data_IF_794677366894
#
_entry.id   IF_794677366894
#
_cell.length_a   1.000
_cell.length_b   1.000
_cell.length_c   1.000
_cell.angle_alpha   90.00
_cell.angle_beta   90.00
_cell.angle_gamma   90.00
#
_symmetry.space_group_name_H-M   'P 1'
#
loop_
_entity.id
_entity.type
_entity.pdbx_description
1 polymer ?
#
# COMPACT_ATOMS: atom_id res chain seq x y z
N UNK A 1 17.18 -21.75 -84.28
CA UNK A 1 18.00 -20.75 -83.62
C UNK A 1 18.92 -21.25 -82.50
N UNK A 2 20.24 -21.59 -82.39
CA UNK A 2 21.01 -21.67 -81.44
C UNK A 2 20.12 -21.84 -79.48
N UNK A 3 21.02 -22.43 -78.69
CA UNK A 3 22.44 -23.07 -78.88
C UNK A 3 22.59 -24.49 -78.19
N UNK A 4 23.18 -25.28 -78.80
CA UNK A 4 24.15 -26.23 -77.73
C UNK A 4 25.04 -25.37 -76.54
N UNK A 5 24.82 -26.09 -75.45
CA UNK A 5 26.34 -25.72 -74.48
C UNK A 5 26.59 -27.17 -74.14
N UNK A 6 27.68 -27.66 -74.41
CA UNK A 6 28.33 -29.18 -73.76
C UNK A 6 29.29 -28.93 -72.46
N UNK A 7 29.31 -30.16 -71.67
CA UNK A 7 30.20 -30.77 -71.05
C UNK A 7 30.61 -29.79 -69.67
N UNK A 8 31.24 -30.93 -69.05
CA UNK A 8 31.80 -31.87 -68.84
C UNK A 8 30.68 -32.71 -67.25
N UNK A 9 31.13 -34.31 -67.57
CA UNK A 9 31.09 -35.01 -65.96
C UNK A 9 31.94 -34.57 -65.07
N UNK A 10 31.88 -35.00 -63.81
CA UNK A 10 32.40 -35.25 -62.14
C UNK A 10 34.23 -35.36 -62.31
N UNK A 11 35.06 -35.19 -60.94
CA UNK A 11 34.50 -35.51 -59.93
C UNK A 11 35.33 -34.48 -58.65
N UNK A 12 34.36 -34.08 -57.63
CA UNK A 12 34.97 -33.91 -56.35
C UNK A 12 34.06 -33.45 -55.73
N UNK A 13 33.54 -34.35 -54.68
CA UNK A 13 32.18 -34.23 -53.79
C UNK A 13 33.22 -33.38 -52.60
N UNK A 14 33.01 -32.32 -51.99
CA UNK A 14 33.64 -31.95 -50.68
C UNK A 14 32.40 -32.88 -49.04
N UNK A 15 33.51 -33.68 -48.93
CA UNK A 15 32.54 -34.08 -47.87
C UNK A 15 32.04 -33.00 -47.17
N UNK A 16 30.77 -33.40 -46.56
CA UNK A 16 30.06 -33.09 -45.41
C UNK A 16 30.82 -32.94 -44.43
N UNK A 17 31.27 -32.15 -43.85
CA UNK A 17 32.30 -32.25 -42.26
C UNK A 17 31.00 -32.99 -41.32
N UNK A 18 30.83 -34.35 -41.09
CA UNK A 18 30.28 -34.67 -40.51
C UNK A 18 30.29 -34.17 -38.77
N UNK A 19 29.35 -33.77 -38.34
CA UNK A 19 29.09 -33.02 -37.01
C UNK A 19 29.37 -34.06 -35.67
N UNK A 20 30.99 -33.46 -36.20
CA UNK A 20 31.69 -33.77 -34.83
C UNK A 20 31.22 -33.75 -33.38
N UNK A 21 30.94 -35.20 -33.23
CA UNK A 21 30.23 -35.19 -31.85
C UNK A 21 31.14 -34.85 -30.55
N UNK A 22 31.82 -33.94 -30.39
CA UNK A 22 32.60 -32.78 -29.23
C UNK A 22 31.60 -33.31 -28.32
N UNK A 23 31.62 -34.27 -27.17
CA UNK A 23 30.65 -34.71 -25.94
C UNK A 23 31.19 -33.75 -25.35
N UNK A 24 29.84 -32.77 -25.46
CA UNK A 24 29.52 -31.97 -24.20
C UNK A 24 29.98 -32.44 -22.79
N UNK A 25 30.99 -31.51 -22.60
CA UNK A 25 31.21 -32.30 -21.46
C UNK A 25 30.60 -31.55 -20.08
N UNK A 26 30.76 -32.84 -19.14
CA UNK A 26 29.18 -32.61 -18.44
C UNK A 26 29.42 -31.05 -17.57
N UNK A 27 30.52 -30.90 -17.39
CA UNK A 27 30.64 -29.44 -16.93
C UNK A 27 30.07 -28.34 -17.64
N UNK A 28 30.09 -28.49 -19.07
CA UNK A 28 29.37 -27.45 -19.68
C UNK A 28 28.18 -27.68 -20.41
N UNK A 29 27.40 -28.74 -19.65
CA UNK A 29 25.99 -29.32 -20.27
C UNK A 29 25.87 -28.74 -18.69
N UNK A 30 26.10 -29.21 -17.65
CA UNK A 30 25.69 -28.44 -15.75
C UNK A 30 26.04 -26.90 -15.92
N UNK A 31 26.68 -26.20 -16.82
CA UNK A 31 27.22 -24.75 -16.66
C UNK A 31 25.75 -24.20 -17.75
N UNK A 32 25.27 -24.79 -18.64
CA UNK A 32 24.68 -24.69 -19.30
C UNK A 32 23.26 -24.51 -18.59
N UNK A 33 22.63 -25.81 -18.17
CA UNK A 33 21.51 -26.17 -17.39
C UNK A 33 21.88 -24.28 -16.16
N UNK A 34 22.45 -24.56 -15.62
CA UNK A 34 22.66 -23.62 -14.06
C UNK A 34 22.51 -22.13 -15.08
N UNK A 35 22.72 -21.59 -16.20
CA UNK A 35 22.75 -20.50 -16.97
C UNK A 35 21.20 -20.13 -17.58
N UNK A 36 20.86 -21.16 -18.29
CA UNK A 36 19.10 -20.73 -18.50
C UNK A 36 18.20 -20.93 -17.18
N UNK A 37 18.57 -21.62 -15.91
CA UNK A 37 17.88 -21.61 -14.88
C UNK A 37 17.82 -20.31 -14.20
N UNK A 38 19.36 -19.45 -13.68
CA UNK A 38 19.35 -18.43 -13.99
C UNK A 38 18.96 -17.13 -14.41
N UNK A 39 18.77 -17.31 -15.70
CA UNK A 39 18.21 -16.62 -17.21
C UNK A 39 16.99 -16.36 -17.07
N UNK A 40 16.10 -17.56 -16.51
CA UNK A 40 14.65 -17.77 -16.90
C UNK A 40 14.09 -17.41 -15.32
N UNK A 41 15.00 -17.40 -14.53
CA UNK A 41 14.86 -16.99 -12.84
C UNK A 41 14.79 -15.35 -13.21
N UNK A 42 15.66 -14.68 -13.68
CA UNK A 42 15.85 -13.25 -14.02
C UNK A 42 14.67 -12.52 -14.87
N UNK A 43 14.16 -13.25 -16.05
CA UNK A 43 13.06 -13.10 -16.74
C UNK A 43 11.85 -13.57 -15.73
N UNK A 44 11.56 -14.20 -14.96
CA UNK A 44 10.41 -14.54 -14.03
C UNK A 44 10.87 -13.02 -12.73
N UNK A 45 11.64 -12.40 -12.48
CA UNK A 45 11.71 -11.56 -11.50
C UNK A 45 11.34 -10.56 -12.46
N UNK A 46 11.95 -10.18 -13.44
CA UNK A 46 11.60 -9.59 -14.22
C UNK A 46 10.55 -8.12 -14.63
N UNK A 47 9.45 -9.80 -14.92
CA UNK A 47 8.25 -9.99 -14.61
C UNK A 47 7.37 -9.48 -14.00
N UNK A 48 7.67 -9.81 -12.71
CA UNK A 48 7.10 -9.70 -11.46
C UNK A 48 7.20 -8.01 -10.87
N UNK A 49 8.42 -7.50 -11.33
CA UNK A 49 9.02 -5.99 -10.33
C UNK A 49 7.96 -4.91 -11.67
N UNK A 50 7.62 -5.52 -12.63
CA UNK A 50 6.97 -4.69 -13.78
C UNK A 50 5.28 -4.75 -13.22
N UNK A 51 4.55 -6.16 -13.02
CA UNK A 51 3.70 -6.64 -12.39
C UNK A 51 3.25 -5.43 -11.03
N UNK A 52 4.60 -5.70 -10.15
CA UNK A 52 4.07 -4.48 -9.14
C UNK A 52 4.43 -3.50 -9.38
N UNK A 53 4.75 -3.06 -10.41
CA UNK A 53 4.92 -1.37 -10.78
C UNK A 53 3.98 -0.63 -11.24
N UNK A 54 3.21 -1.70 -12.46
CA UNK A 54 1.97 -1.23 -12.78
C UNK A 54 0.70 -1.26 -11.60
N UNK A 55 0.80 -1.89 -11.06
CA UNK A 55 -0.25 -2.28 -9.61
C UNK A 55 -0.15 -1.14 -8.58
N UNK A 56 1.01 -0.29 -8.18
CA UNK A 56 1.69 0.20 -7.68
C UNK A 56 1.25 1.66 -7.85
N UNK A 57 1.35 1.82 -9.03
CA UNK A 57 0.90 3.14 -10.32
C UNK A 57 -1.09 2.89 -10.40
N UNK A 58 -1.17 1.82 -10.40
CA UNK A 58 -2.42 1.80 -10.18
C UNK A 58 -3.48 2.11 -9.17
N UNK A 59 -2.64 1.30 -7.83
CA UNK A 59 -3.18 1.56 -6.39
C UNK A 59 -3.01 3.27 -5.92
N UNK A 60 -1.63 4.38 -6.39
CA UNK A 60 -1.80 5.11 -6.32
C UNK A 60 -2.63 6.16 -6.92
N UNK A 61 -3.75 6.08 -8.35
CA UNK A 61 -4.12 6.45 -8.49
C UNK A 61 -6.01 6.45 -8.35
N UNK A 62 -6.22 5.32 -7.99
CA UNK A 62 -7.49 4.93 -7.41
C UNK A 62 -7.71 5.73 -5.91
N UNK A 63 -5.85 5.47 -5.27
CA UNK A 63 -6.28 6.08 -3.97
C UNK A 63 -6.47 7.61 -3.42
N UNK A 64 -5.94 8.50 -4.50
CA UNK A 64 -5.50 9.40 -5.16
C UNK A 64 -7.09 10.21 -5.06
N UNK A 65 -7.51 9.12 -6.18
CA UNK A 65 -9.56 9.44 -6.29
C UNK A 65 -10.52 9.60 -5.26
N UNK A 66 -10.03 8.31 -4.69
CA UNK A 66 -11.00 7.97 -3.60
C UNK A 66 -10.85 8.51 -2.45
N UNK A 67 -9.66 9.07 -1.73
CA UNK A 67 -9.05 9.65 -0.72
C UNK A 67 -9.91 11.37 -1.05
N UNK A 68 -9.77 11.95 -2.32
CA UNK A 68 -10.27 13.01 -2.42
C UNK A 68 -11.94 13.43 -2.26
N UNK A 69 -12.49 12.33 -3.42
CA UNK A 69 -14.04 12.12 -3.25
C UNK A 69 -14.69 12.29 -1.52
N UNK A 70 -13.82 11.06 -0.95
CA UNK A 70 -14.51 10.98 0.13
C UNK A 70 -14.36 12.11 1.21
N UNK A 71 -13.24 12.44 1.51
CA UNK A 71 -12.91 13.53 2.04
C UNK A 71 -13.66 15.53 1.56
N UNK A 72 -14.29 14.96 0.46
CA UNK A 72 -14.88 16.12 -0.31
C UNK A 72 -16.66 16.04 0.40
N UNK A 73 -16.55 14.78 -0.02
CA UNK A 73 -18.33 14.38 0.30
C UNK A 73 -18.63 14.48 2.25
N UNK A 74 -17.48 14.32 2.89
CA UNK A 74 -17.66 14.35 4.45
C UNK A 74 -17.34 16.18 4.78
N UNK A 75 -16.33 16.63 4.12
CA UNK A 75 -16.42 18.09 4.47
C UNK A 75 -17.81 18.89 4.10
N UNK A 76 -18.60 18.20 2.58
CA UNK A 76 -19.74 18.77 2.27
C UNK A 76 -20.81 18.64 3.48
N UNK A 77 -20.68 17.32 3.88
CA UNK A 77 -21.85 16.72 4.98
C UNK A 77 -21.82 17.75 5.63
N UNK A 78 -20.59 17.60 6.61
CA UNK A 78 -20.49 18.75 7.62
C UNK A 78 -20.71 20.40 6.98
N UNK A 79 -20.57 20.70 6.41
CA UNK A 79 -21.08 22.32 5.87
C UNK A 79 -22.32 22.02 5.96
N UNK A 80 -23.12 21.17 5.30
CA UNK A 80 -24.37 21.23 5.04
C UNK A 80 -25.63 20.43 6.44
N UNK A 81 -24.85 20.20 7.22
CA UNK A 81 -25.32 19.73 8.57
C UNK A 81 -26.12 20.87 9.37
N UNK A 82 -26.88 21.23 9.16
CA UNK A 82 -27.66 22.48 10.06
C UNK A 82 -28.11 21.82 11.41
N UNK A 83 -27.29 22.44 12.66
CA UNK A 83 -27.72 22.33 14.05
C UNK A 83 -28.79 23.49 14.25
N UNK A 84 -29.53 23.21 14.69
CA UNK A 84 -30.93 23.48 15.11
C UNK A 84 -30.46 23.98 16.64
N UNK A 85 -30.78 25.23 16.97
CA UNK A 85 -29.92 26.02 17.70
C UNK A 85 -31.06 26.24 18.91
N UNK A 86 -32.28 25.57 18.58
CA UNK A 86 -32.74 25.56 20.19
C UNK A 86 -32.82 24.05 20.30
N UNK A 87 -32.54 23.03 20.11
CA UNK A 87 -31.95 21.59 20.94
C UNK A 87 -30.26 22.08 21.36
N UNK A 88 -30.49 21.53 22.47
CA UNK A 88 -29.38 21.41 23.14
C UNK A 88 -28.85 19.66 23.34
N UNK A 89 -27.53 19.99 22.19
CA UNK A 89 -26.89 18.66 21.48
C UNK A 89 -26.18 18.23 23.21
N UNK A 90 -25.97 17.06 23.38
CA UNK A 90 -24.62 16.29 23.92
C UNK A 90 -23.44 16.80 23.84
N UNK A 91 -23.19 17.81 24.63
CA UNK A 91 -21.32 17.80 24.16
C UNK A 91 -20.61 16.69 24.01
N UNK A 92 -20.46 15.67 24.09
CA UNK A 92 -19.35 14.64 23.56
C UNK A 92 -19.73 14.32 22.04
N UNK A 93 -20.94 14.35 21.96
CA UNK A 93 -21.46 13.90 20.54
C UNK A 93 -20.52 14.91 19.47
N UNK A 94 -21.14 16.01 20.02
CA UNK A 94 -20.58 17.32 18.98
C UNK A 94 -18.79 17.32 18.90
N UNK A 95 -18.58 17.09 19.54
CA UNK A 95 -16.89 17.11 20.15
C UNK A 95 -16.44 15.32 19.10
N UNK A 96 -17.24 14.98 19.46
CA UNK A 96 -16.74 13.51 18.62
C UNK A 96 -16.71 13.89 17.43
N UNK A 97 -17.93 14.44 16.57
CA UNK A 97 -17.80 15.12 15.18
C UNK A 97 -17.25 15.85 15.39
N UNK A 98 -17.03 16.66 15.47
CA UNK A 98 -15.89 18.01 15.11
C UNK A 98 -14.17 17.16 15.38
N UNK A 99 -13.84 15.95 16.07
CA UNK A 99 -12.94 15.36 16.18
C UNK A 99 -12.69 14.80 15.02
N UNK A 100 -13.88 13.77 14.58
CA UNK A 100 -13.94 13.02 14.39
C UNK A 100 -13.62 13.22 12.58
N UNK A 101 -14.65 14.10 11.63
CA UNK A 101 -14.12 14.74 10.76
C UNK A 101 -12.65 15.71 10.49
N UNK A 102 -12.17 16.57 11.35
CA UNK A 102 -11.04 16.94 11.26
C UNK A 102 -9.79 15.85 11.41
N UNK A 103 -9.93 14.84 11.79
CA UNK A 103 -8.97 13.48 11.73
C UNK A 103 -9.18 12.83 10.52
N UNK A 104 -10.14 12.56 9.91
CA UNK A 104 -10.71 12.48 8.82
C UNK A 104 -10.13 12.72 7.69
N UNK A 105 -10.36 13.85 7.26
CA UNK A 105 -9.81 15.02 6.88
C UNK A 105 -8.27 14.93 6.79
N UNK A 106 -7.39 15.05 7.58
CA UNK A 106 -5.92 15.24 7.98
C UNK A 106 -5.57 13.58 7.58
N UNK A 107 -5.95 12.39 7.51
CA UNK A 107 -5.45 10.96 7.51
C UNK A 107 -5.98 11.34 5.88
N UNK A 108 -6.76 11.31 5.02
CA UNK A 108 -6.84 11.69 3.90
C UNK A 108 -6.07 12.18 3.19
N UNK A 109 -5.37 13.67 3.32
CA UNK A 109 -4.75 14.45 3.07
C UNK A 109 -3.38 13.67 3.07
N UNK A 110 -3.46 13.13 4.16
CA UNK A 110 -1.90 12.54 4.14
C UNK A 110 -1.39 10.78 3.56
N UNK A 111 -2.97 10.13 3.07
CA UNK A 111 -2.48 9.33 2.22
C UNK A 111 -2.61 10.07 0.67
N UNK A 112 -2.82 11.30 0.22
CA UNK A 112 -2.50 12.02 -0.35
C UNK A 112 -1.19 12.47 -1.25
N UNK A 113 -0.53 12.87 0.08
CA UNK A 113 0.93 13.61 0.42
C UNK A 113 1.40 12.24 0.20
N UNK A 114 1.11 11.14 0.53
CA UNK A 114 2.44 9.54 0.40
C UNK A 114 2.45 9.37 -1.24
N UNK A 115 1.02 9.21 -1.77
CA UNK A 115 0.67 8.96 -3.03
C UNK A 115 1.23 10.08 -3.81
N UNK A 116 1.42 11.18 -3.37
CA UNK A 116 2.39 12.26 -4.08
C UNK A 116 3.89 11.74 -4.06
N UNK A 117 4.48 11.36 -3.28
CA UNK A 117 5.89 11.24 -2.83
C UNK A 117 6.30 9.45 -3.66
N UNK A 118 5.43 8.66 -3.66
CA UNK A 118 5.39 7.34 -4.29
C UNK A 118 5.72 7.58 -5.91
N UNK A 119 5.05 8.72 -6.43
CA UNK A 119 4.52 8.52 -7.42
C UNK A 119 5.84 8.65 -8.51
N UNK A 120 6.90 9.54 -8.49
CA UNK A 120 8.19 10.02 -9.13
C UNK A 120 8.79 8.60 -8.75
N UNK A 121 8.88 7.68 -7.62
CA UNK A 121 10.25 6.90 -8.05
C UNK A 121 9.43 6.03 -8.27
N UNK A 122 8.32 5.47 -8.16
CA UNK A 122 7.52 4.00 -9.38
C UNK A 122 7.54 4.77 -10.75
N UNK A 123 7.45 6.16 -11.06
CA UNK A 123 7.57 6.14 -12.52
C UNK A 123 9.20 6.50 -13.06
N UNK A 124 10.28 6.65 -12.31
CA UNK A 124 11.54 6.91 -12.35
C UNK A 124 11.87 4.93 -12.90
N UNK A 125 11.37 3.94 -12.07
CA UNK A 125 11.51 3.22 -12.38
C UNK A 125 11.07 1.89 -13.82
N UNK A 126 10.22 2.83 -13.86
CA UNK A 126 9.62 2.26 -15.26
C UNK A 126 10.39 2.88 -16.60
N UNK A 127 10.62 3.57 -15.94
CA UNK A 127 11.72 4.50 -17.73
C UNK A 127 13.15 3.72 -17.47
N UNK A 128 13.57 3.29 -17.04
CA UNK A 128 14.67 2.76 -17.07
C UNK A 128 14.76 1.65 -17.29
N UNK A 129 14.77 0.86 -18.23
CA UNK A 129 14.84 -0.33 -18.55
C UNK A 129 15.84 -1.64 -17.85
N UNK A 130 16.20 -1.20 -16.74
CA UNK A 130 17.66 -1.39 -16.19
C UNK A 130 17.60 -1.84 -14.76
N UNK A 131 16.92 -3.04 -14.84
CA UNK A 131 16.80 -3.22 -13.85
C UNK A 131 17.43 -4.07 -12.70
N UNK A 132 18.76 -4.14 -13.30
CA UNK A 132 20.21 -4.37 -12.17
C UNK A 132 20.77 -3.63 -11.74
N UNK A 133 20.89 -2.30 -11.51
CA UNK A 133 21.31 -1.17 -11.21
C UNK A 133 20.90 -0.54 -10.21
N UNK A 134 19.90 -0.76 -9.78
CA UNK A 134 19.04 0.28 -9.24
C UNK A 134 18.53 -1.19 -7.17
N UNK A 135 19.12 -1.59 -7.60
CA UNK A 135 18.75 -3.26 -6.43
C UNK A 135 19.54 -2.64 -5.23
N UNK A 136 20.88 -2.24 -5.49
CA UNK A 136 21.78 -1.72 -4.62
C UNK A 136 21.80 -0.62 -3.62
N UNK A 137 20.43 0.24 -4.06
CA UNK A 137 20.30 1.27 -3.33
C UNK A 137 19.75 0.98 -1.96
N UNK A 138 20.34 1.84 -0.74
CA UNK A 138 19.56 0.91 0.69
C UNK A 138 17.81 1.76 1.18
N UNK A 139 17.59 2.49 -0.09
CA UNK A 139 16.23 2.76 -0.39
C UNK A 139 14.92 2.10 -0.57
N UNK A 140 15.34 0.55 -1.18
CA UNK A 140 14.47 -0.57 -1.74
C UNK A 140 13.58 -0.95 -0.14
N UNK A 141 14.20 -0.72 0.96
CA UNK A 141 14.09 -1.10 2.01
C UNK A 141 12.96 0.02 2.70
N UNK A 142 12.88 0.99 2.44
CA UNK A 142 12.18 2.16 2.69
C UNK A 142 11.10 2.17 1.86
N UNK A 143 11.00 2.02 0.76
CA UNK A 143 9.65 1.97 0.04
C UNK A 143 8.39 0.67 0.65
N UNK A 144 8.69 -0.53 0.80
CA UNK A 144 7.66 -1.06 1.79
C UNK A 144 6.96 -0.35 3.09
N UNK A 145 8.00 0.54 4.02
CA UNK A 145 6.88 1.29 4.97
C UNK A 145 6.48 2.12 4.33
N UNK A 146 6.21 2.93 3.13
CA UNK A 146 5.62 4.16 3.25
C UNK A 146 4.67 3.11 1.91
N UNK A 147 4.56 2.41 1.66
CA UNK A 147 3.39 1.53 0.93
C UNK A 147 2.53 1.05 2.44
N UNK A 148 3.10 0.43 3.36
CA UNK A 148 2.37 0.13 4.39
C UNK A 148 1.91 0.86 5.17
N UNK A 149 2.34 2.72 5.25
CA UNK A 149 2.30 3.60 5.91
C UNK A 149 0.54 3.95 4.89
N UNK A 150 0.60 3.97 3.49
CA UNK A 150 0.03 4.48 2.72
C UNK A 150 -1.29 3.38 2.83
N UNK A 151 -0.91 2.39 3.18
CA UNK A 151 -2.34 1.51 2.91
C UNK A 151 -3.00 1.98 4.52
N UNK A 152 -2.45 1.76 5.25
CA UNK A 152 -2.62 2.16 7.08
C UNK A 152 -3.59 3.43 6.66
N UNK A 153 -3.10 4.31 5.95
CA UNK A 153 -3.62 5.95 6.16
C UNK A 153 -5.61 5.30 5.19
N UNK A 154 -5.30 4.74 3.81
CA UNK A 154 -5.95 4.35 3.17
C UNK A 154 -7.44 4.04 4.03
N UNK A 155 -7.27 2.70 5.05
CA UNK A 155 -7.95 1.49 5.63
C UNK A 155 -8.63 2.40 6.77
N UNK A 156 -7.74 3.90 7.65
CA UNK A 156 -8.14 4.28 8.78
C UNK A 156 -9.32 5.49 8.09
N UNK A 157 -8.63 6.12 7.05
CA UNK A 157 -9.56 6.96 6.57
C UNK A 157 -10.97 6.66 5.78
N UNK A 158 -11.08 5.33 5.50
CA UNK A 158 -12.39 4.80 5.78
C UNK A 158 -12.86 4.47 6.63
N UNK A 159 -12.28 3.69 7.62
CA UNK A 159 -12.72 3.44 8.99
C UNK A 159 -13.72 4.77 9.46
N UNK A 160 -12.58 6.03 9.48
CA UNK A 160 -13.15 7.23 9.97
C UNK A 160 -14.62 7.93 9.22
N UNK A 161 -14.39 7.71 7.78
CA UNK A 161 -16.07 7.54 7.21
C UNK A 161 -17.04 6.97 7.53
N UNK A 162 -16.65 5.85 7.95
CA UNK A 162 -17.90 5.09 8.30
C UNK A 162 -18.19 5.64 9.67
N UNK A 163 -17.30 5.99 10.50
CA UNK A 163 -17.83 6.46 11.96
C UNK A 163 -18.15 8.32 11.70
N UNK A 164 -17.94 8.73 10.71
CA UNK A 164 -18.36 10.27 10.50
C UNK A 164 -20.08 9.79 9.91
N UNK A 165 -20.30 9.03 8.79
CA UNK A 165 -21.72 8.76 8.70
C UNK A 165 -22.61 8.59 9.71
N UNK A 166 -22.10 7.67 11.06
CA UNK A 166 -22.95 7.28 11.96
C UNK A 166 -23.17 8.57 12.76
N UNK A 167 -21.92 8.88 13.11
CA UNK A 167 -22.12 10.50 13.75
C UNK A 167 -23.35 11.69 13.09
N UNK A 168 -23.55 12.05 11.73
CA UNK A 168 -24.18 12.05 11.11
C UNK A 168 -25.60 12.03 11.00
N UNK A 169 -26.00 10.53 11.67
CA UNK A 169 -27.24 9.94 11.89
C UNK A 169 -27.44 10.51 13.18
N UNK A 170 -26.64 10.13 14.08
CA UNK A 170 -26.82 11.03 15.68
C UNK A 170 -27.42 12.52 15.47
N UNK A 171 -26.56 13.32 14.95
CA UNK A 171 -26.79 14.73 14.48
C UNK A 171 -28.04 15.00 14.11
N UNK A 172 -28.57 14.00 12.75
CA UNK A 172 -29.91 14.74 12.23
C UNK A 172 -31.20 14.04 12.91
N UNK A 173 -31.18 12.66 13.68
CA UNK A 173 -31.89 12.28 13.96
C UNK A 173 -32.28 12.48 15.40
N UNK A 174 -31.40 13.07 16.20
CA UNK A 174 -31.44 13.35 17.94
C UNK A 174 -32.65 14.59 17.54
N UNK A 175 -32.80 15.37 17.04
CA UNK A 175 -33.85 16.87 17.13
C UNK A 175 -34.84 16.64 16.57
N UNK A 176 -35.17 14.98 16.22
CA UNK A 176 -36.84 14.61 15.31
C UNK A 176 -36.94 14.12 16.58
N UNK A 177 -36.77 13.44 17.86
CA UNK A 177 -37.37 13.41 19.00
C UNK A 177 -37.93 14.39 19.67
N UNK A 178 -37.57 15.40 19.53
CA UNK A 178 -38.23 16.95 20.21
C UNK A 178 -38.66 17.96 19.30
N UNK A 179 -39.05 17.53 18.57
CA UNK A 179 -39.45 18.38 17.59
C UNK A 179 -41.36 18.01 17.19
N UNK A 180 -41.11 16.93 18.21
CA UNK A 180 -42.36 15.86 18.40
C UNK A 180 -43.53 16.32 19.57
N UNK A 181 -42.91 16.90 20.46
CA UNK A 181 -43.75 17.21 21.63
C UNK A 181 -44.96 18.60 21.73
N UNK A 182 -45.73 18.46 20.29
CA UNK A 182 -46.82 19.19 20.75
C UNK A 182 -48.41 18.28 20.49
N UNK A 183 -48.19 17.93 21.50
CA UNK A 183 -49.15 16.72 22.19
C UNK A 183 -49.35 15.98 23.23
N UNK A 184 -50.37 15.35 23.78
CA UNK A 184 -50.51 14.90 25.21
C UNK A 184 -49.43 13.77 25.58
N UNK A 185 -48.80 13.04 26.93
CA UNK A 185 -47.94 12.91 27.21
C UNK A 185 -47.09 11.21 25.89
N UNK A 186 -46.28 10.90 25.55
CA UNK A 186 -46.22 10.02 25.27
C UNK A 186 -45.97 8.76 25.68
N UNK A 187 -46.84 8.08 25.20
CA UNK A 187 -46.47 6.61 26.20
C UNK A 187 -45.41 5.67 26.21
N UNK A 188 -45.17 4.99 27.02
CA UNK A 188 -43.73 4.61 27.33
C UNK A 188 -42.69 3.73 26.28
N UNK A 189 -42.03 4.76 25.29
CA UNK A 189 -41.64 4.26 23.87
C UNK A 189 -41.24 5.04 22.82
N UNK A 190 -42.20 6.08 22.29
CA UNK A 190 -41.73 6.80 21.14
C UNK A 190 -40.37 7.87 21.54
N UNK A 191 -39.54 7.35 21.41
CA UNK A 191 -37.88 7.74 20.88
C UNK A 191 -37.63 7.08 19.54
N UNK A 192 -38.18 7.83 18.58
CA UNK A 192 -38.11 7.52 17.16
C UNK A 192 -36.93 7.13 16.20
N UNK A 193 -36.11 8.89 16.49
CA UNK A 193 -35.33 9.64 15.94
C UNK A 193 -34.17 8.78 16.71
N UNK A 194 -34.07 8.70 18.27
CA UNK A 194 -32.92 7.53 18.62
C UNK A 194 -32.70 6.65 18.58
N UNK A 195 -33.94 5.52 18.16
CA UNK A 195 -34.00 4.42 17.71
C UNK A 195 -33.37 4.55 16.26
N UNK A 196 -34.27 4.92 15.13
CA UNK A 196 -33.25 5.38 14.09
C UNK A 196 -31.52 5.06 14.32
N UNK A 197 -31.27 6.58 14.91
CA UNK A 197 -29.78 6.54 14.96
C UNK A 197 -28.95 5.20 15.55
N UNK A 198 -29.92 4.55 16.54
CA UNK A 198 -29.69 3.34 16.85
C UNK A 198 -29.38 1.93 16.13
N UNK A 199 -30.34 2.24 15.11
CA UNK A 199 -30.60 0.95 14.18
C UNK A 199 -28.89 1.37 13.26
N UNK A 200 -28.81 2.32 12.69
CA UNK A 200 -28.20 2.91 11.75
C UNK A 200 -26.84 2.55 12.73
N UNK A 201 -25.85 2.85 13.85
CA UNK A 201 -25.11 2.10 14.36
C UNK A 201 -25.19 0.99 14.45
N UNK A 202 -26.47 -0.29 14.82
CA UNK A 202 -25.86 -1.59 14.58
C UNK A 202 -25.61 -2.40 13.71
N UNK A 203 -26.36 -1.67 12.70
CA UNK A 203 -25.83 -1.65 11.12
C UNK A 203 -24.26 -1.44 10.86
N UNK A 204 -23.41 -0.80 11.03
CA UNK A 204 -22.53 -0.26 10.82
C UNK A 204 -21.39 -0.79 11.56
N UNK A 205 -21.95 -1.20 12.61
CA UNK A 205 -20.82 -2.35 13.82
C UNK A 205 -20.06 -3.19 13.57
N UNK A 206 -20.74 -3.92 12.86
CA UNK A 206 -19.71 -5.36 11.87
C UNK A 206 -19.04 -4.98 11.10
N UNK A 207 -19.49 -4.05 10.21
CA UNK A 207 -18.33 -3.48 9.11
C UNK A 207 -17.32 -2.78 9.54
N UNK A 208 -17.51 -1.65 10.65
CA UNK A 208 -16.58 -0.99 11.20
C UNK A 208 -15.63 -1.84 12.50
N UNK A 209 -16.18 -3.16 12.79
CA UNK A 209 -15.65 -4.25 13.64
C UNK A 209 -14.11 -4.83 12.51
N UNK A 210 -14.74 -5.14 11.62
CA UNK A 210 -14.04 -5.53 9.97
C UNK A 210 -12.73 -4.69 10.19
N UNK A 211 -13.31 -3.37 9.76
CA UNK A 211 -12.35 -2.67 9.46
C UNK A 211 -10.86 -2.17 10.75
N UNK A 212 -11.67 -2.72 12.00
CA UNK A 212 -10.73 -2.48 13.06
C UNK A 212 -9.24 -3.18 13.23
N UNK A 213 -10.11 -4.72 12.81
CA UNK A 213 -9.33 -5.72 12.80
C UNK A 213 -8.06 -5.77 12.01
N UNK A 214 -8.16 -4.96 10.52
CA UNK A 214 -7.53 -5.04 9.57
C UNK A 214 -6.66 -3.47 10.16
N UNK A 215 -7.15 -2.61 11.08
CA UNK A 215 -6.42 -1.51 10.74
C UNK A 215 -5.12 -1.85 12.34
N UNK A 216 -5.96 -2.58 13.14
CA UNK A 216 -5.07 -2.70 13.99
C UNK A 216 -3.99 -3.90 13.18
N UNK A 217 -4.16 -5.34 12.49
CA UNK A 217 -2.79 -6.21 11.51
C UNK A 217 -1.87 -4.73 11.08
N UNK A 218 -2.73 -4.09 10.36
CA UNK A 218 -1.70 -2.69 9.76
C UNK A 218 -0.85 -1.94 10.55
N UNK A 219 -1.17 -1.69 11.75
CA UNK A 219 -0.73 -1.37 12.70
C UNK A 219 0.75 -2.01 13.52
N UNK A 220 0.05 -3.40 13.85
CA UNK A 220 0.95 -4.11 14.18
C UNK A 220 2.17 -4.68 13.60
N UNK A 221 1.45 -4.36 12.23
CA UNK A 221 2.57 -4.71 10.99
C UNK A 221 3.77 -3.43 10.63
N UNK A 222 2.96 -2.01 11.27
CA UNK A 222 4.13 -0.71 11.29
C UNK A 222 5.13 -0.97 12.11
N UNK A 223 4.68 -1.43 13.28
CA UNK A 223 5.10 -1.27 15.01
C UNK A 223 6.02 -2.47 15.24
N UNK A 224 5.87 -3.86 14.22
CA UNK A 224 6.84 -4.82 14.63
C UNK A 224 8.20 -4.70 13.88
N UNK A 225 7.70 -4.17 12.73
CA UNK A 225 9.09 -3.97 11.38
C UNK A 225 9.59 -2.48 12.41
N UNK A 226 9.19 -1.59 13.08
CA UNK A 226 9.94 -0.41 13.38
C UNK A 226 10.75 -0.89 14.67
N UNK A 227 9.80 -1.93 15.43
CA UNK A 227 10.90 -2.37 16.82
C UNK A 227 11.93 -3.22 15.92
N UNK A 228 11.80 -3.83 14.97
CA UNK A 228 13.09 -4.61 14.19
C UNK A 228 14.32 -3.99 13.66
N UNK A 229 14.09 -2.56 13.32
CA UNK A 229 14.48 -1.75 12.95
C UNK A 229 15.76 -1.30 13.81
N UNK A 230 15.11 -0.71 15.40
CA UNK A 230 15.47 0.19 16.49
C UNK A 230 16.51 -1.16 16.94
N UNK A 231 16.07 -2.16 16.92
CA UNK A 231 17.15 -3.38 17.26
C UNK A 231 18.50 -3.38 16.35
N UNK A 232 17.80 -3.74 15.94
CA UNK A 232 19.02 -3.24 14.35
C UNK A 232 20.12 -2.35 14.16
N UNK A 233 19.68 -1.05 14.99
CA UNK A 233 20.53 0.19 14.75
C UNK A 233 21.04 0.23 15.97
N UNK A 234 20.69 -0.15 17.50
CA UNK A 234 21.19 -0.98 18.58
C UNK A 234 22.36 -1.85 18.77
N UNK A 235 22.43 -3.09 17.86
CA UNK A 235 23.14 -3.79 17.69
C UNK A 235 24.48 -3.64 16.90
N UNK A 236 24.24 -2.88 15.65
CA UNK A 236 24.72 -1.99 14.56
C UNK A 236 26.06 -0.94 15.94
N UNK A 237 25.20 0.21 16.79
CA UNK A 237 26.16 0.70 17.50
C UNK A 237 26.85 -0.22 18.79
N UNK A 238 26.09 -1.30 18.86
CA UNK A 238 27.01 -2.10 20.13
C UNK A 238 28.22 -3.07 19.06
N UNK A 239 27.98 -3.10 17.74
CA UNK A 239 29.40 -3.74 17.62
C UNK A 239 30.12 -2.86 16.97
N UNK A 240 30.14 -1.14 16.59
CA UNK A 240 30.93 -0.06 16.81
C UNK A 240 31.58 -0.18 17.93
N UNK A 241 30.86 0.14 19.13
CA UNK A 241 31.38 0.07 20.29
C UNK A 241 32.46 -0.75 20.84
N UNK A 242 31.96 -2.03 20.07
CA UNK A 242 33.30 -3.15 20.84
C UNK A 242 34.33 -2.97 19.35
N UNK A 243 34.25 -2.66 18.82
CA UNK A 243 35.38 -2.35 17.59
C UNK A 243 36.07 -1.16 17.94
N UNK A 244 35.54 0.18 18.47
CA UNK A 244 36.21 0.84 19.45
C UNK A 244 37.20 0.54 20.72
N UNK A 245 36.53 -0.31 21.78
CA UNK A 245 36.72 -0.60 22.08
C UNK A 245 37.62 -1.26 22.67
N UNK A 246 37.90 -1.95 21.48
CA UNK A 246 38.70 -3.08 21.48
C UNK A 246 40.61 -1.89 20.67
N UNK A 247 40.00 -1.43 19.37
CA UNK A 247 41.05 -0.50 19.35
C UNK A 247 42.00 0.39 19.99
N UNK A 248 41.05 1.28 20.65
CA UNK A 248 41.95 1.73 22.38
C UNK A 248 42.44 0.73 22.77
N UNK A 249 42.21 -0.56 23.06
CA UNK A 249 42.86 -1.39 23.88
C UNK A 249 43.93 -1.95 23.30
N UNK A 250 44.64 -1.86 22.06
CA UNK A 250 45.47 -2.12 21.02
C UNK A 250 45.99 -1.17 21.33
N UNK A 251 45.89 -0.06 21.64
CA UNK A 251 47.00 1.47 21.87
C UNK A 251 47.50 1.36 22.68
N UNK A 252 47.03 1.21 23.77
CA UNK A 252 47.36 1.06 24.89
C UNK A 252 48.73 -0.43 25.23
N UNK A 253 48.72 -1.17 24.66
CA UNK A 253 49.61 -2.15 24.43
C UNK A 253 50.92 -1.98 23.87
N UNK A 254 50.88 -1.10 23.33
CA UNK A 254 52.53 -0.28 22.78
C UNK A 254 53.39 0.51 23.59
#
# INVERSE_FOLDING_TARGET
>A
MSAELNVPVDPSTPACPEPSHKGMDYRDWVRRSYLELVTSNHHSVQALSWRKLYLSRAKLKASSRTSALLSGFAMVAMVEVQLETQYQYPRPLLIAFSACTTVLVAVHLFALLISTCILPNVEAVSNIHNLNSISESPHERMHPYIELAWGFSTVLGILLFLAEVVLLCWIKFLPVDARRQPGPPPGPGSHTGWQAALVSTIIMVPVGLIFVVFTIHFYRSLVRHKTERHNREIEELHKLKVQLDGHERSLQVV
#
